data_IF_783498131654
#
_entry.id   IF_783498131654
#
_cell.length_a   1.000
_cell.length_b   1.000
_cell.length_c   1.000
_cell.angle_alpha   90.00
_cell.angle_beta   90.00
_cell.angle_gamma   90.00
#
_symmetry.space_group_name_H-M   'P 1'
#
loop_
_entity.id
_entity.type
_entity.pdbx_description
1 polymer ?
#
# COMPACT_ATOMS: atom_id res chain seq x y z
N UNK A 1 -14.66 11.13 -37.02
CA UNK A 1 -16.11 11.54 -36.21
C UNK A 1 -17.36 11.39 -37.18
N UNK A 2 -16.65 11.72 -38.70
CA UNK A 2 -17.97 11.49 -39.87
C UNK A 2 -18.93 10.14 -39.59
N UNK A 3 -17.55 9.03 -39.69
CA UNK A 3 -18.54 7.79 -38.85
C UNK A 3 -19.17 7.71 -38.21
N UNK A 4 -19.22 8.33 -37.02
CA UNK A 4 -19.99 8.22 -35.79
C UNK A 4 -21.31 8.95 -35.76
N UNK A 5 -21.56 10.16 -36.48
CA UNK A 5 -22.92 11.33 -36.95
C UNK A 5 -23.79 10.35 -37.78
N UNK A 6 -23.06 9.60 -38.76
CA UNK A 6 -24.12 8.47 -39.88
C UNK A 6 -25.26 7.83 -39.07
N UNK A 7 -25.11 7.76 -37.65
CA UNK A 7 -25.91 6.58 -36.83
C UNK A 7 -27.19 7.16 -36.96
N UNK A 8 -27.26 8.91 -35.70
CA UNK A 8 -28.37 9.58 -35.94
C UNK A 8 -29.17 10.39 -36.99
N UNK A 9 -30.08 10.24 -37.59
CA UNK A 9 -30.92 10.76 -38.49
C UNK A 9 -31.67 11.78 -37.38
N UNK A 10 -31.15 12.76 -37.51
CA UNK A 10 -31.62 14.01 -36.98
C UNK A 10 -31.20 15.54 -37.31
N UNK A 11 -32.17 16.49 -38.20
CA UNK A 11 -31.06 17.80 -38.54
C UNK A 11 -29.94 18.84 -38.43
N UNK A 12 -28.98 18.13 -37.74
CA UNK A 12 -27.70 18.40 -37.44
C UNK A 12 -26.60 18.67 -38.61
N UNK A 13 -27.15 19.93 -39.01
CA UNK A 13 -25.97 20.29 -40.21
C UNK A 13 -24.46 20.65 -39.48
N UNK A 14 -24.07 19.26 -39.63
CA UNK A 14 -22.67 19.04 -39.23
C UNK A 14 -21.44 20.28 -39.41
N UNK A 15 -21.33 20.67 -40.49
CA UNK A 15 -20.47 22.07 -41.08
C UNK A 15 -20.69 23.01 -39.91
N UNK A 16 -22.45 23.20 -39.57
CA UNK A 16 -22.91 24.47 -39.45
C UNK A 16 -22.32 24.89 -37.64
N UNK A 17 -23.08 23.35 -37.30
CA UNK A 17 -22.20 22.82 -35.56
C UNK A 17 -20.87 23.06 -35.42
N UNK A 18 -19.67 22.45 -36.39
CA UNK A 18 -18.64 22.54 -36.26
C UNK A 18 -17.61 24.20 -36.00
N UNK A 19 -18.73 25.16 -37.14
CA UNK A 19 -18.27 26.67 -37.38
C UNK A 19 -18.73 26.79 -35.57
N UNK A 20 -19.84 26.71 -35.26
CA UNK A 20 -20.19 27.34 -34.01
C UNK A 20 -19.16 26.60 -32.79
N UNK A 21 -19.09 25.54 -32.50
CA UNK A 21 -17.78 25.38 -32.12
C UNK A 21 -16.64 25.42 -32.09
N UNK A 22 -16.50 25.93 -33.56
CA UNK A 22 -14.27 26.81 -33.63
C UNK A 22 -14.53 28.00 -33.21
N UNK A 23 -16.39 28.86 -33.41
CA UNK A 23 -15.94 30.03 -32.94
C UNK A 23 -16.15 30.48 -31.14
N UNK A 24 -16.71 29.49 -30.33
CA UNK A 24 -16.41 29.43 -28.87
C UNK A 24 -15.33 28.72 -28.59
N UNK A 25 -14.26 28.05 -29.38
CA UNK A 25 -12.97 27.50 -28.85
C UNK A 25 -12.27 28.47 -28.50
N UNK A 26 -12.14 28.50 -27.35
CA UNK A 26 -11.54 29.68 -26.32
C UNK A 26 -10.10 28.76 -25.90
N UNK A 27 -9.21 29.33 -25.47
CA UNK A 27 -7.75 29.30 -25.34
C UNK A 27 -7.52 28.00 -24.39
N UNK A 28 -6.51 27.18 -24.79
CA UNK A 28 -5.83 25.39 -24.64
C UNK A 28 -6.47 25.69 -22.84
N UNK A 29 -6.22 26.79 -22.27
CA UNK A 29 -6.41 27.08 -20.78
C UNK A 29 -7.89 26.53 -20.57
N UNK A 30 -8.74 27.34 -21.10
CA UNK A 30 -10.35 26.89 -21.29
C UNK A 30 -10.40 25.59 -21.27
N UNK A 31 -10.11 24.93 -22.35
CA UNK A 31 -10.32 23.55 -22.88
C UNK A 31 -9.48 22.60 -21.66
N UNK A 32 -8.74 22.87 -20.86
CA UNK A 32 -8.69 22.54 -20.20
C UNK A 32 -9.32 21.70 -18.51
N UNK A 33 -9.77 23.35 -18.38
CA UNK A 33 -10.60 23.68 -17.20
C UNK A 33 -12.03 22.54 -17.67
N UNK A 34 -12.58 22.55 -18.90
CA UNK A 34 -14.00 22.12 -18.92
C UNK A 34 -13.80 20.55 -19.24
N UNK A 35 -12.35 19.88 -19.68
CA UNK A 35 -11.77 18.66 -19.39
C UNK A 35 -11.58 18.59 -17.88
N UNK A 36 -11.80 19.17 -16.96
CA UNK A 36 -11.64 18.78 -15.39
C UNK A 36 -13.07 18.69 -15.11
N UNK A 37 -14.17 19.52 -15.16
CA UNK A 37 -15.40 19.36 -15.08
C UNK A 37 -15.99 18.23 -15.87
N UNK A 38 -15.99 18.36 -17.03
CA UNK A 38 -16.84 17.03 -17.53
C UNK A 38 -15.67 15.70 -16.63
N UNK A 39 -14.95 15.61 -16.59
CA UNK A 39 -14.27 14.35 -15.73
C UNK A 39 -14.64 14.32 -14.17
N UNK A 40 -15.06 15.37 -13.58
CA UNK A 40 -15.66 15.42 -12.23
C UNK A 40 -16.75 15.11 -11.74
N UNK A 41 -17.80 15.37 -13.61
CA UNK A 41 -19.36 14.86 -13.44
C UNK A 41 -19.08 13.05 -14.14
N UNK A 42 -18.25 12.73 -15.08
CA UNK A 42 -17.96 11.59 -15.32
C UNK A 42 -18.02 11.08 -13.65
N UNK A 43 -16.86 11.08 -12.67
CA UNK A 43 -16.65 10.28 -12.01
C UNK A 43 -17.81 10.37 -10.37
N UNK A 44 -18.73 11.57 -10.48
CA UNK A 44 -20.24 11.81 -10.03
C UNK A 44 -21.22 10.58 -10.07
N UNK A 45 -21.26 10.52 -11.85
CA UNK A 45 -22.41 9.78 -12.38
C UNK A 45 -21.42 7.86 -11.84
N UNK A 46 -20.53 8.04 -12.43
CA UNK A 46 -19.80 6.64 -11.89
C UNK A 46 -20.45 6.52 -10.51
N UNK A 47 -20.12 7.28 -9.46
CA UNK A 47 -20.29 7.07 -7.84
C UNK A 47 -21.55 6.77 -8.03
N UNK A 48 -22.46 7.42 -8.66
CA UNK A 48 -24.02 7.08 -8.80
C UNK A 48 -24.70 5.82 -8.88
N UNK A 49 -23.93 5.53 -10.00
CA UNK A 49 -23.95 3.93 -10.77
C UNK A 49 -23.37 2.70 -9.73
N UNK A 50 -22.36 3.41 -9.06
CA UNK A 50 -21.36 1.97 -7.98
C UNK A 50 -22.45 2.10 -6.62
N UNK A 51 -23.11 3.20 -6.37
CA UNK A 51 -24.46 3.14 -5.27
C UNK A 51 -25.33 2.65 -5.62
N UNK A 52 -25.97 2.43 -6.71
CA UNK A 52 -27.18 1.74 -7.46
C UNK A 52 -26.68 0.20 -6.68
N UNK A 53 -25.59 -0.17 -7.70
CA UNK A 53 -25.39 -1.51 -7.59
C UNK A 53 -25.08 -1.75 -6.05
N UNK A 54 -24.26 -1.25 -4.96
CA UNK A 54 -24.44 -1.65 -3.91
C UNK A 54 -25.84 -1.84 -2.88
N UNK A 55 -26.76 -0.62 -3.30
CA UNK A 55 -28.06 -0.94 -2.79
C UNK A 55 -28.50 -2.01 -3.28
N UNK A 56 -28.78 -2.59 -4.61
CA UNK A 56 -29.19 -3.46 -5.14
C UNK A 56 -28.11 -4.93 -4.56
N UNK A 57 -27.55 -4.99 -4.43
CA UNK A 57 -26.98 -5.92 -4.14
C UNK A 57 -27.10 -6.24 -2.44
N UNK A 58 -26.73 -5.55 -1.51
CA UNK A 58 -27.57 -5.54 -0.14
C UNK A 58 -28.89 -5.80 0.11
N UNK A 59 -29.90 -5.35 -1.12
CA UNK A 59 -31.60 -6.03 -0.84
C UNK A 59 -31.38 -7.46 -1.23
N UNK A 60 -30.46 -7.36 -2.10
CA UNK A 60 -30.42 -9.24 -2.29
C UNK A 60 -30.19 -9.94 -0.97
N UNK A 61 -31.31 -10.69 -0.89
CA UNK A 61 -31.19 -12.00 0.69
C UNK A 61 -30.81 -13.14 0.27
N UNK A 62 -29.61 -12.99 -0.70
CA UNK A 62 -29.30 -14.23 -1.28
C UNK A 62 -27.99 -14.77 0.31
N UNK A 63 -28.11 -15.93 0.45
CA UNK A 63 -27.43 -16.38 1.65
C UNK A 63 -25.65 -16.93 1.40
N UNK A 64 -25.73 -17.22 -0.04
CA UNK A 64 -24.46 -16.92 -0.90
C UNK A 64 -23.44 -15.58 -0.97
N UNK A 65 -24.03 -14.31 -0.44
CA UNK A 65 -23.26 -12.85 -0.69
C UNK A 65 -23.17 -12.38 1.10
N UNK A 66 -21.72 -12.55 1.47
CA UNK A 66 -21.45 -11.83 2.65
C UNK A 66 -21.24 -10.52 2.85
N UNK A 67 -21.85 -9.93 3.09
CA UNK A 67 -21.57 -8.65 3.42
C UNK A 67 -20.56 -7.97 3.29
N UNK A 68 -19.26 -8.34 4.09
CA UNK A 68 -18.49 -8.60 3.68
C UNK A 68 -17.43 -8.75 2.10
N UNK A 69 -18.05 -9.72 1.58
CA UNK A 69 -17.80 -9.33 0.16
C UNK A 69 -18.02 -8.52 -0.82
N UNK A 70 -19.43 -8.12 -0.39
CA UNK A 70 -19.93 -7.09 -0.59
C UNK A 70 -19.17 -5.71 -1.16
N UNK A 71 -18.36 -5.53 0.73
CA UNK A 71 -17.69 -4.31 1.04
C UNK A 71 -16.48 -4.37 -0.49
N UNK A 72 -15.79 -5.65 -0.15
CA UNK A 72 -13.94 -5.89 -0.95
C UNK A 72 -14.49 -5.15 -2.26
N UNK A 73 -15.64 -6.11 -2.85
CA UNK A 73 -15.95 -5.46 -4.54
C UNK A 73 -15.92 -4.11 -4.66
N UNK A 74 -17.18 -3.47 -3.33
CA UNK A 74 -16.98 -2.13 -3.65
C UNK A 74 -15.82 -1.23 -3.47
N UNK A 75 -14.71 -1.74 -2.54
CA UNK A 75 -13.69 -1.06 -2.06
C UNK A 75 -12.75 -0.34 -3.47
N UNK A 76 -12.74 -2.11 -3.96
CA UNK A 76 -12.16 -2.12 -5.82
C UNK A 76 -12.74 -1.33 -6.42
N UNK A 77 -14.27 -1.94 -6.55
CA UNK A 77 -14.44 -0.34 -7.67
C UNK A 77 -14.14 1.23 -7.40
N UNK A 78 -14.23 1.51 -6.25
CA UNK A 78 -14.37 2.67 -5.92
C UNK A 78 -12.52 3.47 -6.08
N UNK A 79 -11.45 2.46 -5.95
CA UNK A 79 -10.54 2.64 -6.33
C UNK A 79 -9.73 2.64 -7.76
N UNK A 80 -10.40 2.00 -8.57
CA UNK A 80 -10.40 1.66 -9.78
C UNK A 80 -10.99 2.89 -10.41
N UNK A 81 -11.73 3.79 -9.89
CA UNK A 81 -12.49 5.11 -10.42
C UNK A 81 -11.86 6.09 -9.63
N UNK A 82 -10.56 5.69 -8.94
CA UNK A 82 -9.88 7.09 -8.43
C UNK A 82 -8.69 7.19 -8.62
N UNK A 83 -8.00 5.54 -9.40
CA UNK A 83 -7.08 5.29 -10.23
C UNK A 83 -7.18 6.22 -11.77
N UNK A 84 -8.43 5.55 -12.46
CA UNK A 84 -8.73 6.63 -13.91
C UNK A 84 -8.76 8.24 -13.70
N UNK A 85 -8.88 8.64 -12.41
CA UNK A 85 -8.80 9.82 -11.88
C UNK A 85 -7.31 10.73 -12.08
N UNK A 86 -6.50 9.70 -11.69
CA UNK A 86 -5.28 10.48 -11.55
C UNK A 86 -4.56 10.20 -12.99
N UNK A 87 -5.01 11.47 -14.18
CA UNK A 87 -4.28 11.69 -15.61
C UNK A 87 -2.78 11.87 -15.03
N UNK A 88 -2.06 10.85 -14.41
CA UNK A 88 -0.72 11.49 -14.70
C UNK A 88 -0.57 10.25 -15.50
N UNK A 89 -0.32 11.38 -16.65
CA UNK A 89 0.32 10.74 -17.92
C UNK A 89 1.69 9.49 -17.37
N UNK A 90 1.30 8.24 -17.70
CA UNK A 90 2.10 7.38 -17.63
C UNK A 90 3.35 6.90 -18.40
N UNK A 91 3.63 8.31 -19.58
CA UNK A 91 4.73 8.39 -20.29
C UNK A 91 5.15 10.14 -20.15
N UNK A 92 6.04 9.49 -19.24
CA UNK A 92 7.12 10.41 -18.53
C UNK A 92 8.48 10.84 -20.37
N UNK A 93 8.59 11.87 -20.15
CA UNK A 93 9.04 12.29 -21.70
C UNK A 93 10.64 12.24 -20.56
N UNK A 94 11.92 11.77 -21.64
CA UNK A 94 12.97 11.60 -21.29
C UNK A 94 14.06 11.94 -20.33
N UNK A 95 13.65 13.44 -20.93
CA UNK A 95 14.52 14.70 -20.44
C UNK A 95 13.61 15.03 -18.80
N UNK A 96 12.78 14.97 -18.58
CA UNK A 96 11.82 14.80 -17.34
C UNK A 96 12.17 13.66 -16.38
N UNK A 97 12.39 12.50 -17.01
CA UNK A 97 13.03 11.31 -16.30
C UNK A 97 14.70 11.39 -15.74
N UNK A 98 15.14 12.11 -16.93
CA UNK A 98 16.74 12.61 -16.54
C UNK A 98 16.58 13.18 -15.40
N UNK A 99 15.59 14.45 -15.40
CA UNK A 99 16.04 15.84 -14.00
C UNK A 99 15.73 14.80 -12.36
N UNK A 100 14.69 13.71 -12.72
CA UNK A 100 14.18 13.24 -11.66
C UNK A 100 15.45 12.23 -11.18
N UNK A 101 16.17 11.49 -11.77
CA UNK A 101 17.13 10.98 -11.77
C UNK A 101 19.04 11.95 -11.20
N UNK A 102 18.88 12.54 -11.53
CA UNK A 102 20.14 13.85 -11.24
C UNK A 102 19.87 14.01 -9.83
N UNK A 103 18.28 14.22 -9.57
CA UNK A 103 17.83 15.37 -8.13
C UNK A 103 17.72 13.43 -7.26
N UNK A 104 17.91 12.31 -7.67
CA UNK A 104 17.69 11.13 -6.66
C UNK A 104 19.18 10.58 -6.61
N UNK A 105 20.20 11.34 -7.46
CA UNK A 105 21.78 10.78 -7.21
C UNK A 105 22.49 12.19 -6.30
N UNK A 106 21.84 13.35 -6.55
CA UNK A 106 21.92 14.67 -6.15
C UNK A 106 21.75 14.30 -4.19
N UNK A 107 20.89 14.00 -4.05
CA UNK A 107 20.47 13.78 -2.88
C UNK A 107 20.96 12.54 -2.02
N UNK A 108 21.07 11.71 -2.85
CA UNK A 108 21.92 10.26 -2.78
C UNK A 108 23.45 10.74 -1.97
N UNK A 109 24.39 11.66 -3.30
CA UNK A 109 25.46 12.47 -2.73
C UNK A 109 25.68 12.77 -1.31
N UNK A 110 24.72 13.77 -1.45
CA UNK A 110 24.39 14.77 0.00
C UNK A 110 24.76 13.46 1.68
N UNK A 111 23.73 12.49 1.50
CA UNK A 111 23.81 11.86 2.14
C UNK A 111 24.87 11.27 2.58
N UNK A 112 25.42 11.20 3.73
CA UNK A 112 26.71 10.77 4.21
C UNK A 112 26.77 9.14 4.43
N UNK A 113 25.39 8.68 4.75
CA UNK A 113 25.14 7.86 5.21
C UNK A 113 24.83 5.97 3.88
N UNK A 114 25.02 6.80 2.79
CA UNK A 114 24.76 6.32 2.33
C UNK A 114 23.63 5.22 0.88
N UNK A 115 22.89 5.82 2.11
CA UNK A 115 21.72 4.88 2.24
C UNK A 115 20.10 5.82 1.50
N UNK A 116 19.89 5.23 0.60
CA UNK A 116 18.88 6.38 0.44
C UNK A 116 17.41 5.32 0.03
N UNK A 117 17.42 4.36 0.01
CA UNK A 117 15.98 3.59 0.61
C UNK A 117 15.74 3.68 1.95
N UNK A 118 14.58 2.79 2.75
CA UNK A 118 14.86 2.05 4.23
C UNK A 118 15.67 1.71 4.02
N UNK A 119 16.31 1.92 5.61
CA UNK A 119 17.58 1.43 6.36
C UNK A 119 17.26 -0.62 6.35
N UNK A 120 17.94 -1.67 6.31
CA UNK A 120 17.45 -2.58 7.13
C UNK A 120 17.66 -3.04 8.91
N UNK A 121 18.92 -1.94 8.95
CA UNK A 121 20.01 -1.69 10.43
C UNK A 121 20.77 -3.33 10.23
N UNK A 122 21.33 -3.35 9.17
CA UNK A 122 22.12 -4.59 9.03
C UNK A 122 23.22 -3.70 8.48
N UNK A 123 24.25 -3.45 8.50
CA UNK A 123 25.15 -3.04 7.52
C UNK A 123 25.72 -3.48 7.19
N UNK A 124 26.19 -4.64 6.48
CA UNK A 124 26.58 -5.22 5.15
C UNK A 124 25.46 -5.63 3.72
N UNK A 125 24.12 -5.42 4.39
CA UNK A 125 22.89 -5.65 3.72
C UNK A 125 22.48 -4.24 2.84
N UNK A 126 22.86 -3.09 3.94
CA UNK A 126 22.70 -1.79 3.65
C UNK A 126 23.33 -1.26 3.02
N UNK A 127 24.98 -1.37 2.95
CA UNK A 127 26.48 -1.25 2.31
C UNK A 127 25.90 -1.87 0.96
N UNK A 128 25.52 -2.56 0.83
CA UNK A 128 24.83 -3.76 -0.41
C UNK A 128 23.60 -3.24 -1.68
N UNK A 129 22.70 -2.77 -0.54
CA UNK A 129 21.71 -2.37 -1.64
C UNK A 129 21.58 -1.18 -1.43
N UNK A 130 21.94 0.12 -0.73
CA UNK A 130 21.48 1.29 -0.33
C UNK A 130 20.44 1.38 0.65
N UNK A 131 19.51 0.46 1.04
CA UNK A 131 18.82 0.31 1.64
C UNK A 131 17.70 0.04 0.55
N UNK A 132 16.07 0.10 1.19
CA UNK A 132 15.17 -0.72 0.64
C UNK A 132 14.55 0.03 -0.33
N UNK A 133 14.66 0.48 -1.65
CA UNK A 133 14.05 1.16 -2.50
C UNK A 133 12.44 1.26 -2.63
N UNK A 134 11.52 2.60 -2.58
CA UNK A 134 10.17 2.33 -3.31
C UNK A 134 10.03 1.22 -4.27
N UNK A 135 9.10 0.62 -4.07
CA UNK A 135 8.55 -0.05 -5.71
C UNK A 135 9.44 -1.47 -5.61
N UNK A 136 10.35 -1.57 -4.52
CA UNK A 136 11.20 -2.53 -4.71
C UNK A 136 10.04 -3.84 -3.83
N UNK A 137 10.70 -5.31 -4.46
CA UNK A 137 9.97 -6.40 -4.08
C UNK A 137 10.90 -7.38 -3.46
N UNK A 138 11.17 -7.49 -2.39
CA UNK A 138 12.16 -8.12 -1.70
C UNK A 138 11.57 -9.67 -0.85
N UNK A 139 11.85 -10.52 -1.61
CA UNK A 139 11.71 -11.95 -1.21
C UNK A 139 12.54 -12.41 -0.07
N UNK A 140 12.47 -13.05 1.13
CA UNK A 140 13.02 -13.64 1.77
C UNK A 140 12.39 -15.13 2.08
N UNK A 141 13.46 -15.69 1.60
CA UNK A 141 12.76 -17.30 1.34
C UNK A 141 14.23 -17.94 2.22
N UNK A 142 13.47 -19.37 3.34
CA UNK A 142 14.42 -20.13 4.15
C UNK A 142 13.42 -21.63 4.37
N UNK A 143 14.22 -22.37 4.73
CA UNK A 143 13.96 -23.09 5.37
C UNK A 143 12.98 -23.06 6.50
N UNK A 144 11.75 -23.73 7.72
CA UNK A 144 11.18 -23.50 8.71
C UNK A 144 12.53 -23.42 9.81
N UNK A 145 12.20 -23.12 11.08
CA UNK A 145 13.46 -22.16 11.87
C UNK A 145 14.25 -21.48 11.21
N UNK A 146 14.88 -21.47 9.89
CA UNK A 146 15.88 -21.02 9.80
C UNK A 146 15.99 -19.12 10.34
N UNK A 147 14.73 -18.28 10.93
CA UNK A 147 14.84 -16.97 11.67
C UNK A 147 14.00 -16.39 10.56
N UNK A 148 13.96 -16.46 9.38
CA UNK A 148 12.89 -15.64 8.83
C UNK A 148 12.39 -13.89 9.00
N UNK A 149 11.22 -15.24 9.82
CA UNK A 149 10.11 -14.18 10.84
C UNK A 149 11.21 -12.96 11.58
N UNK A 150 12.18 -13.64 11.90
CA UNK A 150 13.05 -12.85 13.06
C UNK A 150 13.84 -11.89 12.12
N UNK A 151 14.34 -12.20 11.41
CA UNK A 151 14.85 -11.47 10.02
C UNK A 151 13.78 -10.59 9.93
N UNK A 152 13.13 -10.45 9.33
CA UNK A 152 11.93 -9.26 8.30
C UNK A 152 11.23 -8.58 9.85
N UNK A 153 11.33 -9.27 11.26
CA UNK A 153 11.36 -8.40 12.06
C UNK A 153 11.86 -7.33 12.85
N UNK A 154 13.53 -7.28 12.47
CA UNK A 154 14.47 -6.51 13.02
C UNK A 154 14.57 -5.88 11.82
N UNK A 155 14.49 -6.13 10.75
CA UNK A 155 14.43 -4.99 9.89
C UNK A 155 13.27 -4.06 9.55
N UNK A 156 12.15 -4.90 10.41
CA UNK A 156 10.60 -3.72 10.37
C UNK A 156 10.77 -2.40 11.22
N UNK A 157 11.60 -3.19 12.55
CA UNK A 157 11.53 -2.77 13.68
C UNK A 157 13.05 -1.55 13.24
N UNK A 158 13.85 -2.05 13.02
CA UNK A 158 15.03 -0.71 12.82
C UNK A 158 14.61 0.53 11.83
N UNK A 159 13.71 -0.24 10.76
CA UNK A 159 13.51 0.94 9.70
C UNK A 159 12.04 2.16 10.47
N UNK A 160 11.16 1.31 11.25
CA UNK A 160 10.47 2.22 12.20
C UNK A 160 11.27 2.77 13.50
N UNK A 161 12.02 2.54 13.47
CA UNK A 161 13.03 3.21 14.32
C UNK A 161 14.07 4.32 14.17
N UNK A 162 14.43 4.00 12.54
CA UNK A 162 15.09 5.03 11.58
C UNK A 162 13.94 6.27 11.63
N UNK A 163 12.86 5.76 11.13
CA UNK A 163 11.61 7.00 10.72
C UNK A 163 11.47 7.72 12.11
N UNK A 164 11.59 7.06 13.08
CA UNK A 164 10.82 8.01 14.18
C UNK A 164 12.16 9.09 14.87
N UNK A 165 13.64 8.40 14.52
CA UNK A 165 14.74 9.45 14.41
C UNK A 165 14.61 10.46 13.46
N UNK A 166 14.32 10.03 12.52
CA UNK A 166 14.13 11.38 11.32
C UNK A 166 13.07 12.52 11.27
N UNK A 167 11.79 12.24 12.07
CA UNK A 167 10.88 12.74 12.11
C UNK A 167 10.24 12.73 11.23
N UNK A 168 10.60 11.94 10.22
CA UNK A 168 9.54 11.47 8.65
C UNK A 168 8.05 11.31 9.10
N UNK A 169 6.87 11.83 8.82
CA UNK A 169 5.61 10.84 8.61
C UNK A 169 5.58 9.85 7.76
N UNK A 170 5.91 9.23 8.49
CA UNK A 170 5.78 7.75 7.63
C UNK A 170 5.57 6.71 8.58
N UNK A 171 5.67 5.42 7.95
CA UNK A 171 5.32 4.22 9.39
C UNK A 171 5.70 2.60 8.11
N UNK A 172 5.70 1.74 9.39
CA UNK A 172 5.97 0.56 8.57
C UNK A 172 4.64 0.05 8.80
N UNK A 173 3.97 -1.12 8.07
CA UNK A 173 3.08 -2.40 8.01
C UNK A 173 3.70 -3.78 8.07
N UNK A 174 3.46 -4.15 9.13
CA UNK A 174 3.56 -5.61 9.33
C UNK A 174 2.49 -6.26 9.60
N UNK A 175 1.75 -7.02 8.12
CA UNK A 175 1.18 -8.17 8.22
C UNK A 175 0.99 -9.69 8.65
N UNK A 176 1.24 -9.98 9.93
CA UNK A 176 1.67 -11.22 9.99
C UNK A 176 0.89 -12.08 10.87
N UNK A 177 0.75 -13.30 9.76
CA UNK A 177 -0.06 -14.08 9.33
C UNK A 177 0.12 -15.74 10.08
N UNK A 178 1.21 -15.88 10.64
CA UNK A 178 1.67 -16.86 11.44
C UNK A 178 1.57 -16.83 12.72
N UNK A 179 1.95 -15.20 13.55
CA UNK A 179 2.15 -14.96 14.66
C UNK A 179 1.12 -13.72 15.20
N UNK A 180 0.60 -14.05 16.31
CA UNK A 180 -0.03 -12.82 16.82
C UNK A 180 0.72 -11.40 17.30
N UNK A 181 -0.33 -10.10 17.49
CA UNK A 181 0.63 -9.06 17.89
C UNK A 181 1.64 -9.20 18.84
N UNK A 182 0.97 -9.70 19.66
CA UNK A 182 1.52 -10.60 21.03
C UNK A 182 2.93 -11.00 20.85
N UNK A 183 3.30 -11.98 20.56
CA UNK A 183 3.59 -12.91 20.45
C UNK A 183 4.79 -12.14 19.18
N UNK A 184 5.09 -11.43 18.43
CA UNK A 184 5.87 -10.51 17.26
C UNK A 184 6.30 -9.38 18.73
N UNK A 185 5.38 -8.77 19.08
CA UNK A 185 5.49 -7.38 20.37
C UNK A 185 6.23 -7.88 21.05
N UNK A 186 6.57 -9.13 21.82
CA UNK A 186 7.30 -10.28 23.02
C UNK A 186 8.27 -10.45 22.35
N UNK A 187 8.67 -10.88 20.93
CA UNK A 187 9.60 -10.90 20.16
C UNK A 187 10.72 -9.50 20.47
N UNK A 188 10.27 -8.55 19.80
CA UNK A 188 10.85 -7.19 19.64
C UNK A 188 11.52 -6.76 20.67
N UNK A 189 10.44 -6.91 21.85
CA UNK A 189 10.59 -6.58 23.14
C UNK A 189 12.02 -7.10 24.02
N UNK A 190 12.08 -8.78 23.79
CA UNK A 190 12.92 -9.48 24.58
C UNK A 190 14.14 -9.24 23.96
N UNK A 191 14.15 -8.97 22.48
CA UNK A 191 15.75 -8.79 21.60
C UNK A 191 15.85 -7.10 22.17
N UNK A 192 15.40 -6.07 22.47
CA UNK A 192 15.43 -4.51 22.94
C UNK A 192 15.98 -4.92 24.47
N UNK A 193 15.47 -5.02 25.45
CA UNK A 193 15.71 -5.61 26.64
C UNK A 193 16.64 -6.72 27.00
N UNK A 194 16.99 -7.23 26.08
CA UNK A 194 18.64 -8.54 26.00
C UNK A 194 18.03 -9.51 27.20
N UNK A 195 16.19 -9.75 27.34
CA UNK A 195 15.75 -11.08 28.08
C UNK A 195 15.26 -11.76 27.11
N UNK A 196 15.57 -13.50 27.58
CA UNK A 196 14.88 -14.17 26.55
C UNK A 196 13.56 -14.52 26.57
N UNK A 197 13.06 -14.42 25.25
CA UNK A 197 11.28 -14.29 25.70
C UNK A 197 11.13 -15.64 25.97
N UNK A 198 11.39 -16.98 26.08
CA UNK A 198 11.40 -18.06 27.03
C UNK A 198 10.96 -17.91 28.39
N UNK A 199 12.01 -17.09 28.91
CA UNK A 199 12.10 -16.23 30.62
C UNK A 199 11.11 -15.09 30.81
N UNK A 200 10.87 -14.67 29.29
CA UNK A 200 9.70 -14.05 29.81
C UNK A 200 7.91 -14.46 29.82
N UNK A 201 7.90 -15.45 28.90
CA UNK A 201 6.79 -16.44 28.18
C UNK A 201 6.45 -17.18 30.30
N UNK A 202 7.39 -17.82 30.59
CA UNK A 202 7.52 -18.30 31.82
C UNK A 202 7.37 -17.69 33.11
N UNK A 203 7.44 -16.73 32.91
CA UNK A 203 7.99 -15.31 34.31
C UNK A 203 8.81 -15.67 34.92
N UNK A 204 9.93 -16.49 34.58
CA UNK A 204 11.34 -16.43 34.91
C UNK A 204 12.28 -15.38 34.33
N UNK A 205 12.37 -14.39 35.14
CA UNK A 205 12.37 -12.95 34.92
C UNK A 205 12.78 -12.08 36.64
N UNK A 206 13.44 -12.13 36.48
CA UNK A 206 13.67 -11.16 38.09
C UNK A 206 13.41 -9.69 38.25
N UNK A 207 13.20 -9.35 39.57
CA UNK A 207 12.26 -7.73 39.19
C UNK A 207 13.08 -6.44 38.50
N UNK A 208 14.73 -6.73 38.36
CA UNK A 208 15.13 -5.64 37.67
C UNK A 208 15.11 -6.16 36.51
N UNK A 209 15.06 -7.51 35.81
CA UNK A 209 14.54 -7.71 34.27
C UNK A 209 13.10 -7.04 33.64
N UNK A 210 12.16 -7.41 34.97
CA UNK A 210 10.87 -6.60 34.71
C UNK A 210 11.10 -5.19 34.53
N UNK A 211 11.23 -4.53 35.42
CA UNK A 211 11.44 -3.19 35.14
C UNK A 211 12.28 -2.57 34.21
N UNK A 212 13.14 -3.50 33.61
CA UNK A 212 14.00 -2.93 32.32
C UNK A 212 13.49 -3.18 30.91
N UNK A 213 12.38 -4.49 31.36
CA UNK A 213 11.42 -4.82 30.16
C UNK A 213 10.10 -3.75 30.23
N UNK A 214 9.62 -3.28 30.78
CA UNK A 214 8.79 -2.24 31.12
C UNK A 214 9.54 -0.85 30.75
N UNK A 215 10.54 -0.32 30.84
CA UNK A 215 11.46 0.56 30.89
C UNK A 215 11.77 0.52 29.23
N UNK A 216 11.91 -0.12 28.92
CA UNK A 216 12.39 -0.26 27.21
C UNK A 216 10.97 -0.97 26.40
N UNK A 217 9.45 -1.17 26.72
CA UNK A 217 8.37 -0.75 26.03
C UNK A 217 8.11 0.55 26.19
N UNK A 218 8.22 1.37 27.20
CA UNK A 218 8.12 2.97 27.19
C UNK A 218 8.76 3.32 26.30
N UNK A 219 10.15 2.98 25.39
CA UNK A 219 11.17 3.37 24.94
C UNK A 219 10.45 3.46 23.38
N UNK A 220 10.31 1.80 23.19
CA UNK A 220 9.63 1.66 21.76
C UNK A 220 8.24 1.44 21.93
N UNK A 221 7.01 2.06 22.26
CA UNK A 221 6.00 2.43 22.49
C UNK A 221 5.42 3.20 20.88
N UNK A 222 5.88 4.27 21.07
CA UNK A 222 5.69 5.08 20.21
C UNK A 222 6.09 4.97 18.60
N UNK A 223 6.74 4.03 18.32
CA UNK A 223 7.27 3.62 17.02
C UNK A 223 5.96 3.74 15.83
N UNK A 224 6.48 3.86 14.90
CA UNK A 224 5.54 4.19 13.85
C UNK A 224 5.74 2.48 12.91
N UNK A 225 5.43 1.75 13.82
CA UNK A 225 5.14 0.10 13.20
C UNK A 225 3.56 -0.47 13.90
N UNK A 226 2.80 -0.75 12.84
CA UNK A 226 1.57 -1.17 12.81
C UNK A 226 1.60 -3.09 12.59
N UNK A 227 1.01 -3.39 13.09
CA UNK A 227 0.82 -5.07 13.03
C UNK A 227 -0.71 -5.04 13.06
N UNK A 228 -0.98 -6.17 11.93
CA UNK A 228 -2.10 -6.89 11.49
C UNK A 228 -1.82 -8.23 11.57
N UNK A 229 -2.46 -8.85 12.42
CA UNK A 229 -2.77 -10.12 12.54
C UNK A 229 -4.03 -10.96 11.88
N UNK A 230 -4.69 -10.40 10.99
CA UNK A 230 -5.60 -10.76 10.33
C UNK A 230 -5.21 -11.95 9.27
N UNK A 231 -5.80 -13.49 9.78
CA UNK A 231 -5.26 -15.08 9.49
C UNK A 231 -6.21 -14.70 7.92
N UNK A 232 -5.09 -15.33 6.90
CA UNK A 232 -5.96 -15.79 5.91
C UNK A 232 -6.46 -14.70 4.77
N UNK A 233 -6.13 -13.38 5.41
CA UNK A 233 -5.93 -12.16 4.29
C UNK A 233 -6.08 -11.94 2.82
N UNK A 234 -6.78 -11.56 2.00
CA UNK A 234 -7.01 -11.41 0.73
C UNK A 234 -5.65 -10.40 0.59
N UNK A 235 -5.51 -10.29 -0.65
CA UNK A 235 -4.31 -9.11 -1.72
C UNK A 235 -5.13 -8.09 -1.44
N UNK A 236 -6.67 -8.01 -1.68
CA UNK A 236 -7.42 -6.89 -1.90
C UNK A 236 -7.67 -6.08 -0.57
N UNK A 237 -7.85 -6.87 0.32
CA UNK A 237 -7.74 -6.45 1.26
C UNK A 237 -6.46 -5.83 2.36
N UNK A 238 -5.63 -6.36 2.35
CA UNK A 238 -4.12 -6.43 2.27
C UNK A 238 -4.06 -4.69 1.83
N UNK A 239 -4.11 -4.91 0.66
CA UNK A 239 -3.86 -3.20 -0.02
C UNK A 239 -4.55 -2.48 0.42
N UNK A 240 -5.54 -2.62 0.84
CA UNK A 240 -6.48 -1.91 0.91
C UNK A 240 -6.41 -0.83 2.58
N UNK A 241 -5.63 -1.77 3.61
CA UNK A 241 -5.35 -1.62 4.58
C UNK A 241 -3.77 -1.03 4.66
N UNK A 242 -3.40 -1.35 3.66
CA UNK A 242 -1.74 -0.70 3.26
C UNK A 242 -1.86 0.75 3.19
N UNK A 243 -3.03 0.95 2.02
CA UNK A 243 -3.13 2.38 1.49
C UNK A 243 -4.00 3.16 2.75
N UNK A 244 -4.66 2.51 3.53
CA UNK A 244 -5.07 3.70 4.21
C UNK A 244 -3.98 3.96 5.69
N UNK A 245 -3.45 3.08 5.81
CA UNK A 245 -2.29 3.17 6.45
C UNK A 245 -1.41 4.56 6.13
N UNK A 246 -1.03 4.39 4.68
CA UNK A 246 -0.23 5.34 3.71
C UNK A 246 -0.83 6.80 3.75
N UNK A 247 -2.40 6.85 3.53
CA UNK A 247 -3.36 8.11 4.24
C UNK A 247 -3.05 8.90 4.90
N UNK A 248 -3.60 7.98 6.35
CA UNK A 248 -3.49 8.21 7.74
C UNK A 248 -2.12 8.93 8.04
N UNK A 249 -1.35 8.07 7.89
CA UNK A 249 0.54 7.80 8.83
C UNK A 249 1.55 8.11 8.10
N UNK A 250 1.37 7.73 6.24
CA UNK A 250 2.39 7.33 5.13
C UNK A 250 2.81 6.16 5.96
N UNK A 251 3.56 5.52 4.46
CA UNK A 251 4.10 4.44 4.56
C UNK A 251 5.16 3.83 3.96
N UNK A 252 6.29 3.61 3.91
CA UNK A 252 7.24 3.53 3.31
C UNK A 252 7.61 2.01 3.09
N UNK A 253 7.26 0.88 4.05
CA UNK A 253 7.33 -0.45 3.76
C UNK A 253 6.50 -1.25 4.54
N UNK A 254 5.63 -2.42 3.48
CA UNK A 254 5.08 -3.59 3.97
C UNK A 254 5.40 -4.57 4.29
N UNK A 255 5.52 -5.51 5.35
CA UNK A 255 6.29 -6.49 5.61
C UNK A 255 5.15 -8.02 5.56
N UNK A 256 5.19 -8.78 5.04
CA UNK A 256 4.22 -9.76 4.99
C UNK A 256 4.87 -11.09 5.27
N UNK A 257 4.18 -11.83 6.33
CA UNK A 257 4.95 -13.24 7.02
C UNK A 257 4.00 -13.94 7.06
N UNK A 258 3.95 -14.83 6.09
CA UNK A 258 4.36 -15.18 5.17
C UNK A 258 3.28 -15.44 3.99
N UNK A 259 3.71 -14.91 2.81
CA UNK A 259 2.49 -15.17 1.55
C UNK A 259 2.03 -17.04 1.61
N UNK A 260 2.18 -17.36 1.76
CA UNK A 260 1.73 -18.98 1.56
C UNK A 260 0.54 -18.82 2.46
N UNK A 261 0.02 -18.03 3.89
CA UNK A 261 -0.96 -18.36 4.43
C UNK A 261 -2.08 -16.72 4.07
N UNK A 262 -1.56 -16.14 2.77
CA UNK A 262 -2.49 -15.40 2.37
C UNK A 262 -3.54 -16.20 1.49
N UNK A 263 -4.79 -15.37 1.27
CA UNK A 263 -5.86 -16.52 0.14
C UNK A 263 -6.00 -15.47 -1.10
N UNK A 264 -6.17 -16.42 -2.22
CA UNK A 264 -6.22 -16.18 -3.21
C UNK A 264 -8.19 -15.30 -3.21
N UNK A 265 -8.36 -14.77 -4.15
CA UNK A 265 -9.53 -13.55 -4.49
C UNK A 265 -10.72 -15.01 -4.32
N UNK A 266 -9.71 -15.83 -5.51
CA UNK A 266 -10.70 -16.78 -6.30
C UNK A 266 -10.05 -18.52 -5.98
N UNK A 267 -11.07 -18.87 -4.54
CA UNK A 267 -10.88 -19.93 -4.08
C UNK A 267 -11.09 -21.56 -5.20
N UNK A 268 -11.28 -21.33 -6.39
CA UNK A 268 -11.22 -22.37 -6.82
C UNK A 268 -10.08 -23.16 -8.14
N UNK A 269 -9.37 -22.89 -7.61
CA UNK A 269 -8.09 -23.37 -7.70
C UNK A 269 -7.01 -23.79 -6.82
N UNK A 270 -6.16 -24.87 -7.58
CA UNK A 270 -5.18 -25.76 -6.61
C UNK A 270 -4.25 -24.67 -6.24
N UNK A 271 -3.61 -25.24 -4.73
CA UNK A 271 -2.76 -24.17 -3.99
C UNK A 271 -1.60 -23.47 -4.92
N UNK A 272 -1.69 -24.15 -5.88
CA UNK A 272 0.04 -23.70 -6.72
C UNK A 272 -0.59 -22.31 -7.28
N UNK A 273 -1.58 -22.92 -7.73
CA UNK A 273 -2.61 -21.72 -8.86
C UNK A 273 -3.13 -19.90 -7.64
N UNK A 274 -3.40 -20.85 -6.68
CA UNK A 274 -3.43 -19.04 -5.90
C UNK A 274 -2.50 -18.29 -5.29
N UNK A 275 -1.47 -19.08 -5.01
CA UNK A 275 0.34 -18.99 -4.74
C UNK A 275 0.68 -17.67 -6.17
N UNK A 276 0.47 -18.17 -7.03
CA UNK A 276 0.86 -17.80 -8.34
C UNK A 276 0.62 -16.26 -8.72
N UNK A 277 -1.50 -16.31 -7.94
CA UNK A 277 -2.24 -15.24 -8.14
C UNK A 277 -2.08 -13.86 -7.03
N UNK A 278 -1.46 -14.75 -6.04
CA UNK A 278 -0.81 -13.68 -4.72
C UNK A 278 0.23 -12.78 -5.14
#
# INVERSE_FOLDING_TARGET
LKNYFEKEKDDLNIPEYLVKITKFSTSSRQALEYSKLIFDLYVKRELIKISGEVIDQAKLNDLGTNGQKIIENYEKSLFDLAEKGSFSSSLIKFDEAMRQTIEMASNAYKNEEGIVGVPTGLRDLDDRLGGLHKSDLVIIAGRPSMGKTALATNIAFNAAKKIQESGEKSSIAFFSLEMSSEQLSTRILAEQSRIKSNDIRRGKISEEQFDKFIETSKNIAELPLYIDETPAITIAALSNRARRIKRMYGLDMVVIDYIQLMRASNANNGRVQEISEI
#
